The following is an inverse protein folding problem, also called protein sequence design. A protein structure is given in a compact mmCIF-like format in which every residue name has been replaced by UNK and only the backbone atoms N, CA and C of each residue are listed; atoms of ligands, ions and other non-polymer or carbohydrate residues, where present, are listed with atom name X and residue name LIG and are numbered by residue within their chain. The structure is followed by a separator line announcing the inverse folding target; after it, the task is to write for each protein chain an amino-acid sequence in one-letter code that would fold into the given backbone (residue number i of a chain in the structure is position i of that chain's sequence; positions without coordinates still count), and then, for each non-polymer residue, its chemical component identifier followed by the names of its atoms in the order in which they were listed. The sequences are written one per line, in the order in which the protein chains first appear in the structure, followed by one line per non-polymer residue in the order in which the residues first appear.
data_IF_864019302226
#
_entry.id   IF_864019302226
#
_cell.length_a   1.000
_cell.length_b   1.000
_cell.length_c   1.000
_cell.angle_alpha   90.00
_cell.angle_beta   90.00
_cell.angle_gamma   90.00
#
_symmetry.space_group_name_H-M   'P 1'
#
loop_
_entity.id
_entity.type
_entity.pdbx_description
1 polymer ?
#
# COMPACT_ATOMS: atom_id res chain seq x y z
N UNK A 1 8.34 13.73 -7.53
CA UNK A 1 8.81 12.66 -8.74
C UNK A 1 9.28 13.17 -9.55
N UNK A 2 8.80 13.99 -10.29
CA UNK A 2 9.40 14.80 -11.65
C UNK A 2 10.79 15.28 -11.41
N UNK A 3 10.87 15.95 -10.50
CA UNK A 3 12.23 16.05 -10.16
C UNK A 3 13.27 15.37 -9.76
N UNK A 4 12.84 14.23 -9.43
CA UNK A 4 13.73 12.96 -9.36
C UNK A 4 13.83 12.54 -10.82
N UNK A 5 13.12 12.28 -11.43
CA UNK A 5 13.33 11.77 -12.93
C UNK A 5 13.79 12.81 -13.41
N UNK A 6 13.72 13.89 -13.62
CA UNK A 6 14.67 15.13 -14.04
C UNK A 6 16.30 15.27 -13.76
N UNK A 7 16.49 14.55 -12.88
CA UNK A 7 17.83 14.71 -11.98
C UNK A 7 18.47 13.68 -12.27
N UNK A 8 17.58 12.10 -12.16
CA UNK A 8 18.51 11.24 -12.83
C UNK A 8 17.67 10.77 -13.92
N UNK A 9 18.40 10.00 -14.84
CA UNK A 9 17.98 9.71 -16.39
C UNK A 9 16.97 8.23 -16.05
N UNK A 10 18.29 7.65 -15.01
CA UNK A 10 17.58 6.45 -14.79
C UNK A 10 17.77 5.37 -13.24
N UNK A 11 16.65 4.92 -13.26
CA UNK A 11 16.50 4.29 -11.48
C UNK A 11 16.77 2.76 -11.77
N UNK A 12 17.22 2.08 -11.28
CA UNK A 12 17.75 0.81 -11.83
C UNK A 12 16.94 0.10 -10.40
N UNK A 13 16.92 0.33 -9.66
CA UNK A 13 16.15 -0.50 -8.07
C UNK A 13 15.00 0.67 -7.67
N UNK A 14 13.95 -0.13 -7.54
CA UNK A 14 12.71 0.62 -7.12
C UNK A 14 12.64 0.22 -5.94
N UNK A 15 12.67 1.04 -4.89
CA UNK A 15 11.62 0.12 -3.30
C UNK A 15 10.32 0.95 -3.27
N UNK A 16 9.44 0.32 -3.39
CA UNK A 16 8.36 0.66 -3.23
C UNK A 16 6.96 0.68 -2.34
N UNK A 17 6.94 1.70 -1.52
CA UNK A 17 5.47 1.66 -0.63
C UNK A 17 4.67 0.99 -1.64
N UNK A 18 3.76 0.06 -0.76
CA UNK A 18 2.37 -0.76 -1.23
C UNK A 18 1.07 -0.58 -0.23
N UNK A 19 1.43 0.46 0.71
CA UNK A 19 0.40 0.21 1.89
C UNK A 19 0.27 1.47 2.72
N UNK A 20 -0.65 1.69 3.40
CA UNK A 20 -0.18 3.37 4.31
C UNK A 20 -0.70 2.24 5.92
N UNK A 21 0.19 2.77 6.72
CA UNK A 21 0.04 2.71 8.06
C UNK A 21 -1.23 3.38 8.81
N UNK A 22 -2.50 3.61 9.18
CA UNK A 22 -3.13 4.45 9.77
C UNK A 22 -4.53 3.75 10.50
N UNK A 23 -4.93 4.68 11.08
CA UNK A 23 -6.30 3.67 11.82
C UNK A 23 -7.69 3.62 10.64
N UNK A 24 -7.48 4.35 9.61
CA UNK A 24 -8.66 4.30 9.05
C UNK A 24 -8.64 2.61 7.82
N UNK A 25 -9.66 2.09 7.59
CA UNK A 25 -11.04 2.33 8.05
C UNK A 25 -10.98 1.48 9.33
N UNK A 26 -9.86 0.64 10.05
CA UNK A 26 -10.54 -0.73 10.73
C UNK A 26 -10.67 0.37 12.12
N UNK A 27 -10.20 1.67 12.81
CA UNK A 27 -10.24 2.18 14.03
C UNK A 27 -11.57 3.11 13.96
N UNK A 28 -12.33 3.22 12.50
CA UNK A 28 -12.94 4.17 12.71
C UNK A 28 -14.43 4.10 13.26
N UNK A 29 -15.10 3.63 14.17
CA UNK A 29 -16.14 3.50 15.06
C UNK A 29 -17.46 4.07 14.02
N UNK A 30 -17.37 4.83 13.55
CA UNK A 30 -18.79 5.50 12.57
C UNK A 30 -18.85 4.42 11.29
N UNK A 31 -17.94 4.09 11.08
CA UNK A 31 -18.29 2.69 10.00
C UNK A 31 -18.51 1.41 10.84
N UNK A 32 -19.75 0.47 10.57
CA UNK A 32 -20.00 -0.93 10.35
C UNK A 32 -18.81 -1.73 9.92
N UNK A 33 -18.69 -3.09 9.82
CA UNK A 33 -17.96 -4.32 10.12
C UNK A 33 -17.91 -4.19 8.30
N UNK A 34 -19.30 -3.87 7.84
CA UNK A 34 -19.21 -4.13 5.73
C UNK A 34 -18.78 -3.00 5.26
N UNK A 35 -18.82 -1.64 5.79
CA UNK A 35 -18.48 -0.19 5.67
C UNK A 35 -16.67 -0.38 5.66
N UNK A 36 -16.06 -0.94 7.18
CA UNK A 36 -15.34 -1.01 6.96
C UNK A 36 -14.03 -1.84 5.81
N UNK A 37 -14.65 -2.94 5.42
CA UNK A 37 -14.31 -4.21 4.45
C UNK A 37 -14.33 -3.28 3.37
N UNK A 38 -15.49 -2.87 2.74
CA UNK A 38 -15.43 -2.14 1.52
C UNK A 38 -14.45 -0.67 1.43
N UNK A 39 -14.12 -0.44 2.38
CA UNK A 39 -13.51 0.47 2.50
C UNK A 39 -11.77 0.50 2.72
N UNK A 40 -11.42 -0.76 3.42
CA UNK A 40 -10.52 -1.28 3.69
C UNK A 40 -9.74 -1.92 2.00
N UNK A 41 -10.85 -2.52 1.01
CA UNK A 41 -10.10 -3.13 -0.64
C UNK A 41 -9.92 -1.91 -0.93
N UNK A 42 -11.07 -0.60 -1.03
CA UNK A 42 -10.49 0.61 -1.86
C UNK A 42 -9.52 1.45 -1.53
N UNK A 43 -9.06 1.54 -0.26
CA UNK A 43 -7.90 1.64 0.37
C UNK A 43 -6.90 0.79 -0.21
N UNK A 44 -7.20 -0.44 0.08
CA UNK A 44 -5.61 -1.43 -0.73
C UNK A 44 -5.51 -1.21 -2.03
N UNK A 45 -6.40 -1.00 -2.88
CA UNK A 45 -6.12 -0.51 -4.83
C UNK A 45 -5.93 0.32 -4.79
N UNK A 46 -6.08 1.12 -3.80
CA UNK A 46 -5.22 2.64 -4.10
C UNK A 46 -3.61 2.76 -4.26
N UNK A 47 -3.60 2.01 -3.28
CA UNK A 47 -2.28 2.29 -2.71
C UNK A 47 -1.03 1.04 -3.60
N UNK A 48 -1.90 -0.14 -4.23
CA UNK A 48 -1.52 -0.85 -5.27
C UNK A 48 -1.06 -0.28 -6.17
N UNK A 49 -2.32 0.67 -6.92
CA UNK A 49 -2.48 1.41 -8.09
C UNK A 49 -1.11 2.27 -8.11
N UNK A 50 -1.10 3.24 -6.82
CA UNK A 50 -0.03 3.90 -6.40
C UNK A 50 1.29 3.69 -6.81
N UNK A 51 1.35 2.50 -6.58
CA UNK A 51 2.88 2.12 -6.78
C UNK A 51 3.08 1.43 -8.35
N UNK A 52 2.58 0.89 -8.66
CA UNK A 52 2.24 0.76 -10.00
C UNK A 52 2.53 1.98 -10.70
N UNK A 53 1.77 3.08 -10.50
CA UNK A 53 2.07 4.10 -11.38
C UNK A 53 4.11 4.95 -11.34
N UNK A 54 4.35 5.11 -9.98
CA UNK A 54 5.53 4.93 -9.73
C UNK A 54 6.36 3.70 -10.39
N UNK A 55 6.01 2.77 -10.50
CA UNK A 55 6.71 1.48 -11.26
C UNK A 55 7.06 2.29 -13.08
N UNK A 56 5.57 2.96 -13.39
CA UNK A 56 5.74 3.23 -15.03
C UNK A 56 6.18 4.62 -15.15
N UNK A 57 6.69 5.74 -13.49
CA UNK A 57 6.83 7.00 -14.05
C UNK A 57 8.36 6.92 -14.22
N UNK A 58 8.74 5.98 -13.62
CA UNK A 58 10.21 5.54 -13.19
C UNK A 58 11.44 4.45 -14.29
N UNK A 59 10.24 3.55 -14.56
CA UNK A 59 10.84 2.58 -15.44
C UNK A 59 12.02 1.78 -14.96
N UNK A 60 12.37 1.52 -13.82
CA UNK A 60 13.34 1.03 -13.16
C UNK A 60 13.52 -0.43 -14.02
N UNK A 61 15.13 -0.97 -13.65
CA UNK A 61 15.38 -2.05 -14.21
C UNK A 61 14.69 -3.38 -12.93
N UNK A 62 14.66 -3.17 -12.13
CA UNK A 62 13.80 -3.78 -11.04
C UNK A 62 13.45 -3.13 -9.72
N UNK A 63 12.05 -3.78 -9.29
CA UNK A 63 11.07 -3.07 -8.47
C UNK A 63 11.19 -4.13 -7.24
N UNK A 64 11.37 -3.52 -5.96
CA UNK A 64 10.77 -4.38 -4.87
C UNK A 64 9.81 -3.90 -4.08
N UNK A 65 8.61 -3.81 -3.71
CA UNK A 65 7.46 -4.15 -2.80
C UNK A 65 8.20 -4.03 -1.09
N UNK A 66 8.19 -2.85 -0.72
CA UNK A 66 9.09 -2.97 0.26
C UNK A 66 7.42 -1.47 1.97
N UNK A 67 7.87 -2.26 3.05
CA UNK A 67 7.51 -1.52 3.75
C UNK A 67 5.82 -1.25 3.29
N UNK A 68 5.13 -2.18 3.40
CA UNK A 68 3.61 -1.90 2.92
C UNK A 68 2.46 -2.56 3.61
N UNK A 69 2.96 -3.70 4.97
CA UNK A 69 2.15 -4.07 5.78
C UNK A 69 2.62 -3.57 7.11
N UNK A 70 1.74 -4.15 7.83
CA UNK A 70 2.10 -3.78 9.48
C UNK A 70 1.18 -4.57 10.31
N UNK A 71 1.05 -4.66 11.65
CA UNK A 71 0.51 -5.34 12.64
C UNK A 71 -0.18 -4.95 13.37
N UNK A 72 -1.59 -5.28 14.01
CA UNK A 72 -2.13 -4.17 14.82
C UNK A 72 -2.11 -5.45 15.89
N UNK A 73 -1.64 -4.70 17.69
CA UNK A 73 -1.40 -5.97 18.55
C UNK A 73 -2.68 -4.90 19.40
N UNK A 74 -2.38 -5.91 20.91
CA UNK A 74 -3.17 -5.76 21.73
C UNK A 74 -5.04 -5.74 21.90
N UNK A 75 -5.18 -4.56 22.45
CA UNK A 75 -6.60 -3.84 21.95
C UNK A 75 -7.26 -4.12 20.65
N UNK A 76 -6.63 -3.60 19.57
CA UNK A 76 -6.78 -3.40 18.07
C UNK A 76 -6.33 -4.73 17.31
N UNK A 77 -6.04 -5.95 18.25
CA UNK A 77 -5.29 -7.32 17.64
C UNK A 77 -6.59 -8.22 16.21
N UNK A 78 -7.71 -7.53 17.11
CA UNK A 78 -9.38 -8.32 16.22
C UNK A 78 -9.62 -7.11 15.26
N UNK A 79 -8.98 -6.12 14.92
CA UNK A 79 -9.06 -5.12 13.63
C UNK A 79 -8.13 -5.54 12.39
N UNK A 80 -7.63 -6.53 12.41
CA UNK A 80 -6.73 -6.85 11.77
C UNK A 80 -6.90 -7.17 10.22
N UNK A 81 -7.74 -7.86 10.22
CA UNK A 81 -8.97 -8.01 8.97
C UNK A 81 -9.52 -7.34 8.31
N UNK A 82 -9.74 -5.86 9.22
CA UNK A 82 -10.50 -4.48 8.06
C UNK A 82 -9.17 -3.92 7.59
N UNK A 83 -7.70 -3.69 7.73
CA UNK A 83 -7.15 -2.88 7.46
C UNK A 83 -7.06 -3.31 5.89
N UNK A 84 -6.52 -2.10 5.65
CA UNK A 84 -6.57 -1.52 4.10
C UNK A 84 -4.92 -1.63 3.18
N UNK A 85 -4.46 -3.01 3.31
CA UNK A 85 -3.26 -3.03 3.32
C UNK A 85 -3.29 -4.84 2.55
N UNK A 86 -2.40 -4.52 1.66
CA UNK A 86 -2.09 -5.92 0.35
C UNK A 86 -0.96 -6.85 1.58
N UNK A 87 -0.75 -8.02 1.13
CA UNK A 87 0.41 -8.77 2.02
C UNK A 87 1.58 -8.56 1.04
N UNK A 88 2.78 -8.93 1.33
CA UNK A 88 3.85 -9.06 0.46
C UNK A 88 3.38 -9.47 -1.40
N UNK A 89 3.06 -10.92 -0.99
CA UNK A 89 2.67 -11.74 -2.31
C UNK A 89 1.48 -11.20 -2.78
N UNK A 90 0.45 -10.68 -2.40
CA UNK A 90 -0.26 -10.28 -3.22
C UNK A 90 -0.15 -8.85 -3.69
N UNK A 91 0.84 -8.22 -3.25
CA UNK A 91 1.60 -7.27 -3.72
C UNK A 91 2.36 -7.56 -5.44
N UNK A 92 3.51 -8.20 -4.85
CA UNK A 92 4.45 -9.02 -6.09
C UNK A 92 3.35 -9.37 -7.35
N UNK A 93 2.43 -10.26 -6.84
CA UNK A 93 1.16 -10.72 -8.20
C UNK A 93 0.86 -9.10 -8.65
N UNK A 94 0.97 -8.17 -8.31
CA UNK A 94 -0.01 -6.83 -8.54
C UNK A 94 0.70 -6.29 -9.53
N UNK A 95 1.68 -6.63 -9.15
CA UNK A 95 2.83 -5.63 -10.14
C UNK A 95 3.55 -7.12 -11.41
#
# INVERSE_FOLDING_TARGET
FKDIKKQYDKINVLLTNYGGAGPYPQCFENLNSKEKIIAAQSKEKQFLNQAINYIDEFKPNYYLPFAGTYTLTGKLSNLQTLRGVSTFDNAINFF
#
